data_IF_936732715762
#
_entry.id   IF_936732715762
#
_cell.length_a   1.000
_cell.length_b   1.000
_cell.length_c   1.000
_cell.angle_alpha   90.00
_cell.angle_beta   90.00
_cell.angle_gamma   90.00
#
_symmetry.space_group_name_H-M   'P 1'
#
loop_
_entity.id
_entity.type
_entity.pdbx_description
1 polymer ?
#
# COMPACT_ATOMS: atom_id res chain seq x y z
N UNK A 1 1.74 -13.14 -6.48
CA UNK A 1 0.24 -12.97 -6.56
C UNK A 1 -0.48 -11.52 -6.59
N UNK A 2 -0.95 -10.87 -7.22
CA UNK A 2 -1.35 -9.72 -6.86
C UNK A 2 -2.97 -9.71 -6.17
N UNK A 3 -3.12 -9.14 -5.03
CA UNK A 3 -4.09 -9.55 -4.07
C UNK A 3 -4.99 -7.70 -4.33
N UNK A 4 -6.42 -8.03 -4.25
CA UNK A 4 -6.88 -6.52 -3.72
C UNK A 4 -7.95 -6.95 -2.99
N UNK A 5 -8.36 -6.05 -2.53
CA UNK A 5 -10.06 -5.30 -1.89
C UNK A 5 -10.68 -4.76 -2.71
N UNK A 6 -11.95 -5.32 -3.19
CA UNK A 6 -12.61 -4.24 -3.71
C UNK A 6 -14.21 -4.41 -3.41
N UNK A 7 -14.80 -3.18 -4.03
CA UNK A 7 -16.27 -3.55 -3.62
C UNK A 7 -17.24 -3.77 -4.92
N UNK A 8 -18.14 -4.78 -4.81
CA UNK A 8 -18.91 -5.33 -5.92
C UNK A 8 -20.85 -5.47 -5.27
N UNK A 9 -21.20 -4.98 -5.82
CA UNK A 9 -22.79 -4.56 -4.92
C UNK A 9 -23.11 -4.44 -3.48
N UNK A 10 -22.32 -3.58 -3.19
CA UNK A 10 -22.35 -3.09 -1.82
C UNK A 10 -21.21 -3.44 -0.93
N UNK A 11 -20.95 -5.23 -1.41
CA UNK A 11 -20.31 -6.40 -0.57
C UNK A 11 -18.99 -6.06 -0.65
N UNK A 12 -18.48 -5.61 0.54
CA UNK A 12 -16.50 -5.41 0.11
C UNK A 12 -16.07 -7.15 -0.21
N UNK A 13 -14.96 -7.11 -0.72
CA UNK A 13 -14.47 -8.80 -1.25
C UNK A 13 -13.08 -8.64 -1.49
N UNK A 14 -12.29 -9.77 -1.29
CA UNK A 14 -10.59 -9.56 -1.72
C UNK A 14 -10.65 -10.72 -2.80
N UNK A 15 -9.64 -10.44 -3.67
CA UNK A 15 -9.54 -11.18 -4.35
C UNK A 15 -7.90 -11.58 -4.92
N UNK A 16 -7.90 -11.76 -6.34
CA UNK A 16 -6.40 -11.76 -6.93
C UNK A 16 -6.45 -11.67 -8.29
N UNK A 17 -5.53 -11.06 -8.85
CA UNK A 17 -5.61 -11.07 -10.33
C UNK A 17 -5.36 -12.04 -11.05
N UNK A 18 -5.81 -12.56 -12.16
CA UNK A 18 -5.95 -13.94 -13.39
C UNK A 18 -6.31 -13.16 -14.25
N UNK A 19 -5.03 -13.24 -15.22
CA UNK A 19 -5.29 -12.89 -16.88
C UNK A 19 -6.43 -11.51 -16.51
N UNK A 20 -5.88 -10.36 -16.23
CA UNK A 20 -6.42 -8.99 -15.91
C UNK A 20 -8.04 -9.13 -15.62
N UNK A 21 -8.47 -10.13 -14.91
CA UNK A 21 -9.50 -10.47 -14.51
C UNK A 21 -9.21 -10.27 -12.70
N UNK A 22 -10.47 -9.77 -11.78
CA UNK A 22 -9.93 -10.05 -10.91
C UNK A 22 -11.14 -11.00 -10.06
N UNK A 23 -10.64 -12.43 -9.16
CA UNK A 23 -11.02 -13.36 -9.01
C UNK A 23 -11.51 -13.35 -7.36
N UNK A 24 -12.45 -13.55 -7.07
CA UNK A 24 -12.91 -13.65 -5.76
C UNK A 24 -12.16 -15.30 -5.31
N UNK A 25 -11.15 -14.31 -3.98
CA UNK A 25 -10.71 -15.97 -3.96
C UNK A 25 -11.74 -17.09 -2.77
N UNK A 26 -12.72 -16.20 -1.95
CA UNK A 26 -13.56 -17.35 -1.05
C UNK A 26 -14.07 -17.71 -1.97
N UNK A 27 -15.11 -17.27 -3.06
CA UNK A 27 -15.78 -18.11 -3.82
C UNK A 27 -15.60 -19.23 -4.69
N UNK A 28 -13.74 -18.42 -5.46
CA UNK A 28 -13.00 -19.65 -6.06
C UNK A 28 -12.56 -20.71 -5.34
N UNK A 29 -12.70 -20.87 -4.14
CA UNK A 29 -11.73 -21.66 -3.01
C UNK A 29 -13.15 -22.73 -3.18
N UNK A 30 -14.43 -22.24 -2.63
CA UNK A 30 -15.37 -22.46 -2.23
C UNK A 30 -15.82 -23.87 -3.39
N UNK A 31 -16.14 -22.89 -4.51
CA UNK A 31 -16.07 -23.82 -5.99
C UNK A 31 -15.17 -25.09 -6.05
N UNK A 32 -14.00 -24.71 -5.73
CA UNK A 32 -12.64 -25.93 -5.92
C UNK A 32 -13.28 -27.02 -4.90
N UNK A 33 -13.34 -26.76 -3.63
CA UNK A 33 -13.81 -27.53 -2.74
C UNK A 33 -14.97 -28.63 -3.43
N UNK A 34 -16.35 -27.71 -3.46
CA UNK A 34 -17.69 -28.75 -3.95
C UNK A 34 -17.06 -29.58 -5.15
N UNK A 35 -16.36 -29.09 -6.28
CA UNK A 35 -15.65 -29.33 -7.35
C UNK A 35 -14.80 -30.67 -7.11
N UNK A 36 -14.13 -30.95 -5.98
CA UNK A 36 -13.38 -31.78 -5.77
C UNK A 36 -14.62 -32.79 -4.64
N UNK A 37 -15.72 -32.62 -3.99
CA UNK A 37 -16.41 -33.41 -3.52
C UNK A 37 -16.07 -33.27 -1.73
N UNK A 38 -15.49 -32.33 -1.31
CA UNK A 38 -15.22 -32.03 -0.25
C UNK A 38 -16.76 -31.66 0.68
N UNK A 39 -17.16 -31.99 1.53
CA UNK A 39 -18.17 -31.77 2.48
C UNK A 39 -17.86 -30.24 2.67
N UNK A 40 -19.16 -29.62 2.94
CA UNK A 40 -18.98 -28.52 3.41
C UNK A 40 -18.61 -28.24 5.14
N UNK A 41 -17.77 -27.60 5.15
CA UNK A 41 -16.40 -27.77 6.88
C UNK A 41 -15.78 -28.70 6.50
N UNK A 42 -15.46 -29.29 5.75
CA UNK A 42 -14.39 -30.56 5.80
C UNK A 42 -13.15 -30.05 5.93
N UNK A 43 -13.15 -29.07 5.28
CA UNK A 43 -11.56 -27.82 4.83
C UNK A 43 -12.00 -26.35 5.44
N UNK A 44 -10.68 -26.16 5.95
CA UNK A 44 -11.14 -24.45 6.18
C UNK A 44 -11.35 -23.31 5.38
N UNK A 45 -12.30 -22.64 5.39
CA UNK A 45 -13.05 -22.08 4.24
C UNK A 45 -11.78 -20.19 4.34
N UNK A 46 -11.80 -19.92 3.34
CA UNK A 46 -10.92 -18.62 2.98
C UNK A 46 -11.23 -17.57 4.03
N UNK A 47 -10.37 -16.98 4.73
CA UNK A 47 -10.69 -16.14 5.56
C UNK A 47 -11.92 -14.90 4.73
N UNK A 48 -12.43 -14.06 5.56
CA UNK A 48 -13.28 -12.98 4.88
C UNK A 48 -12.55 -11.89 4.58
N UNK A 49 -11.66 -11.46 4.83
CA UNK A 49 -10.89 -10.40 4.79
C UNK A 49 -9.65 -10.46 4.49
N UNK A 50 -9.52 -9.77 3.54
CA UNK A 50 -7.49 -9.74 3.15
C UNK A 50 -6.77 -9.37 4.04
N UNK A 51 -7.25 -8.59 4.93
CA UNK A 51 -5.96 -8.78 6.12
C UNK A 51 -6.02 -10.04 7.17
N UNK A 52 -7.21 -10.88 7.41
CA UNK A 52 -7.56 -12.08 7.89
C UNK A 52 -6.55 -13.18 6.59
N UNK A 53 -6.52 -12.73 5.74
CA UNK A 53 -5.83 -13.71 4.38
C UNK A 53 -4.38 -13.81 4.99
N UNK A 54 -3.88 -12.71 5.09
CA UNK A 54 -2.37 -11.83 5.40
C UNK A 54 -2.39 -12.88 6.87
N UNK A 55 -2.66 -12.64 7.49
CA UNK A 55 -2.89 -13.17 9.18
C UNK A 55 -2.82 -14.88 8.70
N UNK A 56 -3.29 -15.37 7.90
CA UNK A 56 -3.70 -17.07 7.69
C UNK A 56 -2.31 -17.47 7.15
N UNK A 57 -1.33 -16.49 6.64
CA UNK A 57 0.46 -16.52 5.80
C UNK A 57 -0.08 -17.95 4.89
N UNK A 58 0.99 -18.58 4.96
CA UNK A 58 1.16 -19.71 3.60
C UNK A 58 -0.02 -20.85 3.21
N UNK A 59 -0.25 -21.15 4.60
CA UNK A 59 -1.78 -21.72 4.45
C UNK A 59 -2.90 -21.36 3.55
N UNK A 60 -3.39 -20.33 3.27
CA UNK A 60 -4.26 -19.04 2.79
C UNK A 60 -3.43 -18.96 1.45
N UNK A 61 -2.24 -18.66 1.14
CA UNK A 61 -1.56 -18.26 -0.01
C UNK A 61 -1.45 -19.72 -0.83
N UNK A 62 -1.21 -20.91 -0.47
CA UNK A 62 -1.45 -22.12 -0.90
C UNK A 62 -3.01 -22.61 -1.35
N UNK A 63 -3.74 -22.13 -0.45
CA UNK A 63 -5.32 -22.35 -0.72
C UNK A 63 -5.77 -21.42 -2.22
N UNK A 64 -5.28 -20.16 -2.05
CA UNK A 64 -5.48 -19.15 -3.11
C UNK A 64 -4.53 -19.39 -4.55
N UNK A 65 -3.34 -20.15 -4.32
CA UNK A 65 -3.13 -20.27 -5.56
C UNK A 65 -3.58 -21.53 -6.33
N UNK A 66 -3.95 -22.65 -5.41
CA UNK A 66 -5.01 -23.55 -5.55
C UNK A 66 -6.41 -23.17 -6.26
N UNK A 67 -7.00 -22.40 -5.73
CA UNK A 67 -8.07 -21.85 -6.53
C UNK A 67 -7.97 -20.61 -7.61
N UNK A 68 -7.23 -20.37 -8.27
CA UNK A 68 -6.55 -19.47 -9.19
C UNK A 68 -6.64 -20.40 -10.41
N UNK A 69 -5.78 -21.35 -9.91
CA UNK A 69 -5.15 -23.11 -10.81
C UNK A 69 -6.39 -23.43 -11.36
N UNK A 70 -7.63 -23.90 -10.36
CA UNK A 70 -9.24 -24.04 -10.94
C UNK A 70 -9.57 -23.01 -11.60
N UNK A 71 -9.39 -21.84 -11.29
CA UNK A 71 -10.20 -20.91 -12.17
C UNK A 71 -9.87 -20.58 -13.61
N UNK A 72 -8.14 -20.81 -13.82
CA UNK A 72 -8.18 -20.58 -14.90
C UNK A 72 -8.52 -21.18 -16.30
N UNK A 73 -8.83 -23.40 -15.52
CA UNK A 73 -9.43 -23.77 -16.65
C UNK A 73 -11.25 -23.40 -16.64
N UNK A 74 -11.87 -22.24 -16.41
CA UNK A 74 -12.61 -21.74 -16.75
C UNK A 74 -13.97 -22.92 -16.07
N UNK A 75 -13.80 -23.01 -14.70
CA UNK A 75 -14.95 -24.23 -14.31
C UNK A 75 -16.50 -23.54 -14.49
N UNK A 76 -16.87 -24.74 -14.43
CA UNK A 76 -18.91 -24.36 -14.16
C UNK A 76 -19.15 -23.77 -13.15
N UNK A 77 -19.61 -22.62 -12.40
CA UNK A 77 -20.15 -22.30 -11.02
C UNK A 77 -21.04 -22.39 -10.82
N UNK A 78 -21.46 -22.82 -9.35
CA UNK A 78 -22.97 -22.88 -9.11
C UNK A 78 -23.76 -21.80 -9.52
N UNK A 79 -25.54 -21.87 -10.07
CA UNK A 79 -26.41 -20.75 -10.36
C UNK A 79 -26.25 -19.90 -9.60
N UNK A 80 -26.23 -19.01 -9.90
CA UNK A 80 -26.16 -17.35 -9.85
C UNK A 80 -24.90 -17.30 -8.97
N UNK A 81 -23.64 -18.04 -8.87
CA UNK A 81 -22.36 -17.62 -8.34
C UNK A 81 -21.99 -16.49 -9.41
N UNK A 82 -21.09 -15.77 -9.10
CA UNK A 82 -19.79 -15.23 -10.16
C UNK A 82 -18.85 -14.88 -9.03
N UNK A 83 -17.70 -15.05 -9.36
CA UNK A 83 -16.39 -15.10 -8.84
C UNK A 83 -14.97 -14.40 -9.98
N UNK A 84 -15.40 -13.81 -10.79
CA UNK A 84 -14.58 -13.22 -11.83
C UNK A 84 -15.47 -12.12 -12.11
N UNK A 85 -14.53 -10.71 -12.04
CA UNK A 85 -14.73 -9.72 -12.49
C UNK A 85 -13.53 -9.17 -12.97
N UNK A 86 -14.21 -7.87 -14.10
CA UNK A 86 -13.49 -6.61 -14.51
C UNK A 86 -13.18 -5.78 -13.79
N UNK A 87 -11.82 -5.33 -13.81
CA UNK A 87 -11.41 -4.31 -13.01
C UNK A 87 -12.46 -3.02 -12.75
N UNK A 88 -13.07 -2.73 -13.85
CA UNK A 88 -13.91 -1.53 -14.21
C UNK A 88 -15.26 -1.69 -13.81
N UNK A 89 -15.33 -3.16 -13.41
CA UNK A 89 -16.81 -3.53 -12.59
C UNK A 89 -16.94 -3.22 -11.47
N UNK A 90 -16.12 -3.14 -10.55
CA UNK A 90 -15.96 -3.27 -9.04
C UNK A 90 -15.29 -1.67 -8.88
N UNK A 91 -15.53 -1.40 -7.68
CA UNK A 91 -14.64 -0.17 -6.81
C UNK A 91 -13.46 -0.73 -5.88
N UNK A 92 -12.38 -0.68 -6.76
CA UNK A 92 -11.01 -0.70 -6.05
C UNK A 92 -11.20 -0.18 -4.37
N UNK A 93 -10.64 -0.76 -3.42
CA UNK A 93 -10.70 0.19 -1.91
C UNK A 93 -8.97 0.00 -1.73
N UNK A 94 -8.91 0.29 -0.68
CA UNK A 94 -7.74 0.17 -0.07
C UNK A 94 -7.24 -1.12 0.44
N UNK A 95 -5.95 -1.78 -0.15
CA UNK A 95 -5.94 -3.28 0.31
C UNK A 95 -6.16 -3.80 1.66
N UNK A 96 -5.67 -3.12 2.55
CA UNK A 96 -6.28 -3.35 3.84
C UNK A 96 -6.67 -1.83 4.81
N UNK A 97 -7.91 -1.63 4.38
CA UNK A 97 -8.53 -0.19 4.74
C UNK A 97 -8.32 0.26 6.24
N UNK A 98 -8.12 -0.70 7.15
CA UNK A 98 -7.77 -0.32 8.76
C UNK A 98 -6.21 -0.92 9.37
N UNK A 99 -5.27 -0.53 8.30
CA UNK A 99 -4.12 -2.14 8.98
C UNK A 99 -4.32 -1.03 10.59
N UNK A 100 -3.10 -1.97 11.30
CA UNK A 100 -2.93 -1.81 12.90
C UNK A 100 -2.25 -0.87 12.86
N UNK A 101 -1.24 -0.90 12.64
CA UNK A 101 0.31 0.43 12.20
C UNK A 101 0.70 1.00 10.57
N UNK A 102 0.61 2.08 11.07
CA UNK A 102 1.17 2.74 9.84
C UNK A 102 2.63 3.11 10.03
N UNK A 103 3.42 2.93 9.66
CA UNK A 103 5.18 3.44 10.23
C UNK A 103 5.84 3.95 9.18
N UNK A 104 5.71 5.34 8.63
CA UNK A 104 6.54 6.30 7.45
C UNK A 104 7.72 6.43 7.68
N UNK A 105 8.92 6.00 7.16
CA UNK A 105 10.61 6.92 7.25
C UNK A 105 10.24 7.80 6.81
N UNK A 106 11.01 9.04 7.43
CA UNK A 106 11.44 10.46 7.65
C UNK A 106 13.10 10.49 6.45
N UNK A 107 12.84 10.78 5.36
CA UNK A 107 14.14 11.30 5.12
C UNK A 107 15.20 9.84 4.77
N UNK A 108 14.92 9.05 3.95
CA UNK A 108 15.19 7.91 3.92
C UNK A 108 16.03 7.66 2.09
N UNK A 109 16.16 9.09 1.27
CA UNK A 109 16.28 8.79 0.18
C UNK A 109 17.69 10.18 0.27
N UNK A 110 18.68 9.55 -0.32
CA UNK A 110 20.14 10.30 -0.25
C UNK A 110 19.15 11.93 -1.34
N UNK A 111 18.84 11.44 -2.22
CA UNK A 111 18.44 12.48 -3.30
C UNK A 111 17.56 13.86 -2.90
N UNK A 112 16.49 12.86 -1.82
CA UNK A 112 15.54 13.97 -0.83
C UNK A 112 16.15 14.64 0.11
N UNK A 113 17.26 13.98 0.78
CA UNK A 113 17.90 14.30 1.56
C UNK A 113 18.62 15.70 1.08
N UNK A 114 19.30 15.83 -0.27
CA UNK A 114 20.14 16.45 -1.11
C UNK A 114 18.96 17.77 -1.38
N UNK A 115 17.60 17.90 -1.05
CA UNK A 115 16.68 19.04 -1.04
C UNK A 115 17.02 20.14 0.00
N UNK A 116 16.94 19.44 0.72
CA UNK A 116 17.29 20.75 2.01
C UNK A 116 18.75 20.26 1.99
N UNK A 117 19.24 21.87 2.40
CA UNK A 117 20.52 22.05 2.48
C UNK A 117 21.25 22.04 3.78
N UNK A 118 20.13 21.96 4.78
CA UNK A 118 19.92 21.87 6.02
C UNK A 118 20.14 20.42 7.00
N UNK A 119 19.59 19.54 6.00
CA UNK A 119 19.36 18.25 6.00
C UNK A 119 20.51 17.14 6.83
N UNK A 120 20.54 16.69 7.41
CA UNK A 120 21.36 15.81 8.42
C UNK A 120 21.20 14.25 8.17
N UNK A 121 22.30 13.67 7.38
CA UNK A 121 21.89 12.07 7.50
C UNK A 121 21.86 12.07 8.94
N UNK A 122 20.93 10.90 9.24
CA UNK A 122 20.71 10.08 10.61
C UNK A 122 21.76 9.19 10.48
N UNK A 123 22.18 8.73 11.66
CA UNK A 123 22.52 7.56 12.15
C UNK A 123 21.96 6.31 12.04
N UNK A 124 20.25 6.21 12.24
CA UNK A 124 19.13 5.64 12.54
C UNK A 124 18.32 5.92 11.66
N UNK A 125 17.59 4.98 11.28
CA UNK A 125 15.87 5.20 10.90
C UNK A 125 14.95 5.98 11.06
N UNK A 126 14.85 7.07 10.82
CA UNK A 126 13.73 8.10 11.60
C UNK A 126 12.28 7.55 11.21
N UNK A 127 11.31 7.36 12.00
CA UNK A 127 9.99 7.05 11.72
C UNK A 127 8.79 8.18 12.26
N UNK A 128 7.82 8.44 11.35
CA UNK A 128 6.73 8.72 12.03
C UNK A 128 5.50 8.03 11.69
N UNK A 129 4.34 8.24 12.43
CA UNK A 129 2.68 7.19 12.17
C UNK A 129 1.40 7.87 11.40
N UNK A 130 1.19 7.79 10.48
CA UNK A 130 -0.27 7.87 9.93
C UNK A 130 -0.81 6.98 11.07
N UNK A 131 -2.35 7.82 10.98
CA UNK A 131 -3.35 7.00 11.59
C UNK A 131 -4.10 6.46 10.83
N UNK A 132 -4.69 4.79 11.54
CA UNK A 132 -5.82 4.27 10.24
C UNK A 132 -6.70 4.60 9.79
N UNK A 133 -6.91 5.68 10.42
CA UNK A 133 -8.57 6.46 9.92
C UNK A 133 -8.73 7.36 8.45
N UNK A 134 -6.90 7.84 8.43
CA UNK A 134 -6.77 8.54 7.02
C UNK A 134 -6.52 7.48 5.77
N UNK A 135 -6.53 7.04 5.89
CA UNK A 135 -6.10 5.62 5.13
C UNK A 135 -7.50 5.58 4.11
N UNK A 136 -7.05 5.75 2.47
CA UNK A 136 -8.63 5.64 1.23
C UNK A 136 -7.71 5.01 0.53
N UNK A 137 -8.58 4.16 -0.76
CA UNK A 137 -7.67 3.59 -1.82
C UNK A 137 -7.98 4.48 -2.83
N UNK A 138 -7.51 3.67 -4.10
CA UNK A 138 -7.30 3.80 -5.55
C UNK A 138 -8.62 4.67 -5.85
N UNK A 139 -8.72 5.77 -6.65
CA UNK A 139 -10.29 6.17 -7.19
C UNK A 139 -10.40 7.83 -5.92
N UNK A 140 -10.72 6.90 -4.77
CA UNK A 140 -11.00 7.91 -3.49
C UNK A 140 -10.40 9.10 -3.63
N UNK A 141 -10.71 10.32 -3.44
CA UNK A 141 -10.59 11.62 -2.92
C UNK A 141 -9.81 12.24 -2.13
N UNK A 142 -8.89 13.01 -2.23
CA UNK A 142 -7.76 13.73 -1.31
C UNK A 142 -8.35 15.12 -0.87
N UNK A 143 -8.79 15.34 0.68
CA UNK A 143 -9.84 16.05 1.11
C UNK A 143 -8.89 17.75 1.17
N UNK A 144 -8.68 18.59 0.98
CA UNK A 144 -7.74 19.48 0.76
C UNK A 144 -8.18 20.57 1.68
N UNK A 145 -7.58 20.49 2.75
CA UNK A 145 -8.14 21.32 4.31
C UNK A 145 -8.24 22.87 3.81
N UNK A 146 -7.42 23.36 3.12
CA UNK A 146 -7.11 24.90 2.68
C UNK A 146 -5.95 24.99 2.09
N UNK A 147 -6.07 25.90 0.96
CA UNK A 147 -4.39 26.16 0.54
C UNK A 147 -3.17 26.89 1.89
N UNK A 148 -3.30 27.21 2.76
CA UNK A 148 -2.61 27.63 3.62
C UNK A 148 -1.89 26.84 4.50
N UNK A 149 -2.36 25.29 4.17
CA UNK A 149 -1.87 24.13 4.60
C UNK A 149 -0.85 23.85 3.83
N UNK A 150 -0.31 23.84 2.74
CA UNK A 150 0.77 24.12 1.84
C UNK A 150 0.79 22.48 1.15
N UNK A 151 -0.32 21.60 1.08
CA UNK A 151 -0.40 19.92 0.97
C UNK A 151 0.87 19.56 0.08
N UNK A 152 1.23 18.84 0.24
CA UNK A 152 2.24 17.75 -0.10
C UNK A 152 2.17 16.79 -0.78
N UNK A 153 2.70 15.88 -1.73
CA UNK A 153 2.93 14.79 -2.20
C UNK A 153 4.06 14.19 -1.94
N UNK A 154 4.38 12.54 -2.11
CA UNK A 154 5.41 12.13 -2.04
C UNK A 154 4.95 10.30 -2.28
N UNK A 155 5.41 9.80 -3.21
CA UNK A 155 5.47 8.59 -3.89
C UNK A 155 6.45 7.54 -2.91
N UNK A 156 5.58 6.64 -2.68
CA UNK A 156 6.43 5.46 -1.26
C UNK A 156 6.10 4.52 -1.53
N UNK A 157 7.34 3.54 -1.80
CA UNK A 157 7.32 1.81 -1.46
C UNK A 157 6.74 1.63 0.18
N UNK A 158 5.36 0.79 -0.01
CA UNK A 158 5.04 0.42 1.19
C UNK A 158 5.33 -0.78 1.45
N UNK A 159 5.84 -1.64 2.88
CA UNK A 159 5.83 -2.77 3.10
C UNK A 159 4.81 -3.46 4.00
N UNK A 160 3.63 -4.48 3.57
CA UNK A 160 2.96 -5.29 4.81
C UNK A 160 3.90 -6.43 5.22
N UNK A 161 3.49 -6.01 6.35
CA UNK A 161 3.59 -7.25 7.57
C UNK A 161 3.33 -8.38 7.17
N UNK A 162 3.73 -9.65 7.11
CA UNK A 162 2.98 -10.78 6.97
C UNK A 162 2.91 -11.95 8.23
N UNK A 163 4.18 -11.77 8.71
CA UNK A 163 4.70 -12.66 10.13
C UNK A 163 4.61 -11.47 11.49
N UNK A 164 4.12 -12.26 12.70
CA UNK A 164 4.73 -11.05 13.54
C UNK A 164 6.35 -11.16 13.86
N UNK A 165 7.00 -9.87 14.10
CA UNK A 165 8.04 -9.91 14.06
C UNK A 165 8.63 -8.64 15.61
N UNK A 166 9.51 -9.06 16.40
CA UNK A 166 10.00 -8.24 17.46
C UNK A 166 11.22 -8.69 17.36
N UNK A 167 12.29 -7.76 17.33
CA UNK A 167 13.88 -7.98 17.69
C UNK A 167 14.36 -8.61 16.05
N UNK A 168 13.65 -8.55 15.07
CA UNK A 168 14.19 -9.08 13.94
C UNK A 168 15.33 -8.87 13.85
N UNK A 169 16.17 -9.39 12.78
CA UNK A 169 17.98 -8.96 12.82
C UNK A 169 17.68 -8.79 11.22
N UNK A 170 18.54 -8.15 10.45
CA UNK A 170 18.76 -7.45 9.22
C UNK A 170 18.62 -8.83 8.13
N UNK A 171 18.84 -10.62 9.05
CA UNK A 171 19.34 -11.65 8.14
C UNK A 171 17.63 -12.50 8.27
N UNK A 172 16.77 -11.96 8.72
CA UNK A 172 15.61 -12.73 8.87
C UNK A 172 13.94 -11.48 8.46
N UNK A 173 14.16 -10.19 8.82
CA UNK A 173 13.95 -9.32 8.60
C UNK A 173 12.42 -9.60 7.54
N UNK A 174 13.20 -10.00 6.29
CA UNK A 174 12.18 -10.33 5.38
C UNK A 174 11.64 -11.12 4.87
N UNK A 175 11.90 -12.31 5.69
CA UNK A 175 10.85 -13.40 5.63
C UNK A 175 9.69 -12.73 6.47
N UNK A 176 9.41 -11.93 7.30
CA UNK A 176 8.28 -11.62 7.47
C UNK A 176 7.20 -10.78 6.95
N UNK A 177 8.09 -10.59 6.10
CA UNK A 177 7.13 -9.55 4.85
C UNK A 177 6.28 -10.17 4.07
N UNK A 178 5.23 -10.10 3.94
CA UNK A 178 4.25 -10.76 3.07
C UNK A 178 4.04 -9.72 1.60
N UNK A 179 4.15 -8.83 1.41
CA UNK A 179 4.29 -8.04 -0.04
C UNK A 179 4.50 -6.52 0.26
N UNK A 180 4.29 -6.27 -0.84
CA UNK A 180 4.26 -4.51 -1.31
C UNK A 180 3.11 -4.01 -1.66
N UNK A 181 3.20 -2.65 -1.55
CA UNK A 181 1.79 -1.66 -2.22
C UNK A 181 2.93 -0.54 -2.52
N UNK A 182 1.81 0.63 -2.82
CA UNK A 182 2.28 1.74 -2.65
C UNK A 182 1.40 2.89 -1.96
N UNK A 183 2.32 3.20 -1.06
CA UNK A 183 1.54 4.70 0.09
C UNK A 183 1.80 6.08 -0.53
N UNK A 184 0.79 6.92 -0.81
CA UNK A 184 0.88 8.35 -0.81
C UNK A 184 1.22 9.17 0.60
N UNK A 185 1.94 9.56 0.76
CA UNK A 185 2.42 10.70 1.76
C UNK A 185 2.38 11.93 1.73
N UNK A 186 0.58 11.82 1.59
CA UNK A 186 0.16 13.64 1.86
C UNK A 186 0.69 13.62 3.16
N UNK A 187 1.03 15.07 2.97
CA UNK A 187 2.05 16.01 3.92
C UNK A 187 1.29 17.85 4.03
N UNK A 188 0.54 17.82 4.93
CA UNK A 188 0.07 19.36 5.57
C UNK A 188 1.53 20.18 5.87
N UNK A 189 2.45 20.77 5.23
CA UNK A 189 4.05 20.81 5.13
C UNK A 189 3.83 22.10 6.19
N UNK A 190 2.36 23.27 5.84
CA UNK A 190 2.58 24.08 7.14
C UNK A 190 2.58 23.89 8.19
N UNK A 191 1.91 23.07 8.59
CA UNK A 191 1.77 22.26 9.99
C UNK A 191 2.98 21.47 10.54
N UNK A 192 3.32 20.47 9.62
CA UNK A 192 4.57 19.85 9.55
C UNK A 192 6.00 20.42 9.93
N UNK A 193 6.02 22.06 9.94
CA UNK A 193 7.26 22.25 10.27
C UNK A 193 6.74 23.98 11.31
N UNK A 194 5.97 24.01 11.45
CA UNK A 194 5.83 25.46 11.76
C UNK A 194 6.07 24.54 13.29
N UNK A 195 5.66 23.79 14.09
CA UNK A 195 6.21 23.69 15.51
C UNK A 195 7.06 21.74 15.44
N UNK A 196 7.10 21.37 14.41
CA UNK A 196 7.64 19.62 14.28
C UNK A 196 6.47 18.80 14.33
N UNK A 197 5.38 19.28 14.17
CA UNK A 197 4.39 18.56 14.28
C UNK A 197 3.91 17.71 12.89
N UNK A 198 4.89 16.62 12.96
CA UNK A 198 4.51 15.81 11.99
C UNK A 198 3.12 15.08 12.46
N UNK A 199 2.23 14.81 13.20
CA UNK A 199 1.34 14.03 14.08
C UNK A 199 0.56 14.65 12.90
N UNK A 200 0.18 16.16 13.22
CA UNK A 200 -1.32 16.86 12.56
C UNK A 200 -0.90 17.04 11.30
N UNK A 201 0.24 17.12 10.91
CA UNK A 201 0.83 17.67 9.37
C UNK A 201 0.45 16.26 8.42
N UNK A 202 0.49 15.12 9.20
CA UNK A 202 0.45 13.85 8.20
C UNK A 202 -0.68 13.04 8.43
N UNK A 203 -1.79 13.66 9.22
CA UNK A 203 -2.76 13.01 9.78
C UNK A 203 -4.58 13.59 9.27
N UNK A 204 -4.20 14.59 8.31
CA UNK A 204 -5.73 14.85 7.99
C UNK A 204 -6.34 13.91 7.42
N UNK A 205 -7.73 13.84 7.24
CA UNK A 205 -8.72 12.73 6.64
C UNK A 205 -7.80 12.70 5.49
N UNK A 206 -7.98 11.69 4.99
CA UNK A 206 -7.84 10.80 3.86
C UNK A 206 -6.29 11.22 3.10
N UNK A 207 -5.49 11.40 3.83
CA UNK A 207 -3.84 11.95 3.84
C UNK A 207 -3.03 10.61 3.85
N UNK A 208 -3.29 9.46 3.30
CA UNK A 208 -3.17 8.06 3.48
C UNK A 208 -3.51 7.22 1.96
N UNK A 209 -3.33 7.45 0.67
CA UNK A 209 -3.74 6.79 -0.13
C UNK A 209 -2.74 5.93 -0.09
N UNK A 210 -3.30 4.25 -0.24
CA UNK A 210 -2.87 2.93 -0.34
C UNK A 210 -3.37 1.99 -1.72
N UNK A 211 -2.81 1.60 -2.44
CA UNK A 211 -2.92 0.53 -3.48
C UNK A 211 -2.05 0.27 -4.64
N UNK A 212 -2.83 0.18 -5.88
CA UNK A 212 -4.08 -0.49 -5.86
C UNK A 212 -4.22 -1.65 -5.38
N UNK A 213 -3.07 -2.68 -5.14
CA UNK A 213 -3.07 -3.99 -4.62
C UNK A 213 -1.99 -4.11 -3.50
N UNK A 214 -1.90 -5.26 -2.91
CA UNK A 214 -0.48 -5.82 -2.83
C UNK A 214 0.29 -7.03 -3.67
N UNK A 215 0.83 -6.49 -4.37
CA UNK A 215 1.94 -7.41 -4.92
C UNK A 215 3.08 -8.33 -3.87
N UNK A 216 2.56 -10.14 -3.61
CA UNK A 216 3.16 -10.71 -2.62
C UNK A 216 4.77 -10.73 -2.91
N UNK A 217 5.51 -11.20 -1.80
CA UNK A 217 6.67 -10.57 -1.64
C UNK A 217 7.54 -11.55 -2.80
N UNK A 218 7.25 -13.02 -3.00
CA UNK A 218 7.55 -13.88 -4.08
C UNK A 218 7.65 -13.04 -5.62
N UNK A 219 6.92 -12.48 -5.95
CA UNK A 219 6.72 -11.62 -7.08
C UNK A 219 8.17 -10.60 -7.42
N UNK A 220 8.70 -9.96 -6.15
CA UNK A 220 9.37 -8.64 -6.14
C UNK A 220 10.84 -9.01 -5.66
N UNK A 221 11.85 -9.28 -6.83
CA UNK A 221 12.52 -10.16 -6.62
C UNK A 221 13.91 -9.00 -5.86
N UNK A 222 13.62 -8.17 -6.09
CA UNK A 222 14.58 -6.72 -5.03
C UNK A 222 13.60 -5.67 -5.16
N UNK A 223 13.22 -5.09 -4.04
CA UNK A 223 12.35 -4.12 -3.82
C UNK A 223 13.70 -2.59 -3.48
N UNK A 224 14.81 -2.97 -3.50
CA UNK A 224 15.58 -1.69 -3.70
C UNK A 224 15.64 -1.53 -5.03
N UNK A 225 15.37 -2.13 -6.08
CA UNK A 225 15.60 -1.75 -7.35
C UNK A 225 14.61 -1.14 -8.03
N UNK A 226 13.35 -1.22 -7.45
CA UNK A 226 12.05 -1.02 -7.86
C UNK A 226 11.73 0.89 -8.28
N UNK A 227 11.18 0.84 -9.77
CA UNK A 227 11.38 2.67 -10.00
C UNK A 227 9.67 2.88 -9.24
N UNK A 228 9.77 4.39 -9.40
CA UNK A 228 8.63 4.77 -8.32
C UNK A 228 8.73 6.40 -9.21
N UNK A 229 7.55 6.12 -9.47
CA UNK A 229 7.24 7.91 -10.25
C UNK A 229 5.90 8.63 -9.86
N UNK A 230 6.12 9.84 -9.59
CA UNK A 230 4.85 10.71 -9.51
C UNK A 230 4.46 11.55 -10.45
N UNK A 231 3.38 11.52 -11.35
CA UNK A 231 2.64 12.58 -11.81
C UNK A 231 1.65 13.57 -10.91
N UNK A 232 1.67 14.90 -11.16
CA UNK A 232 0.79 15.95 -11.09
C UNK A 232 0.20 16.16 -12.05
N UNK A 233 -1.04 15.70 -12.16
CA UNK A 233 -1.78 16.95 -13.93
C UNK A 233 -1.12 16.14 -14.69
N UNK A 234 -0.54 14.58 -15.05
CA UNK A 234 0.65 14.43 -16.05
C UNK A 234 1.72 14.89 -16.23
N UNK A 235 2.21 15.76 -15.31
CA UNK A 235 3.54 16.17 -14.95
C UNK A 235 4.49 15.57 -14.25
N UNK A 236 5.56 14.65 -14.64
CA UNK A 236 6.64 14.07 -13.73
C UNK A 236 7.09 15.14 -12.74
N UNK A 237 6.73 14.50 -11.40
CA UNK A 237 7.49 15.14 -10.36
C UNK A 237 8.14 14.46 -9.60
N UNK A 238 8.01 13.02 -9.49
CA UNK A 238 9.17 12.30 -9.08
C UNK A 238 9.55 11.47 -9.87
N UNK A 239 10.73 10.81 -10.42
CA UNK A 239 11.73 9.72 -10.54
C UNK A 239 12.29 9.29 -10.38
N UNK A 240 12.76 8.00 -9.85
CA UNK A 240 13.65 7.39 -8.85
C UNK A 240 13.72 5.99 -8.38
N UNK A 241 14.61 5.55 -8.34
CA UNK A 241 14.35 3.89 -7.79
C UNK A 241 15.02 4.22 -6.38
N UNK A 242 14.49 2.89 -5.60
CA UNK A 242 14.58 2.44 -4.86
C UNK A 242 16.24 2.10 -3.83
N UNK A 243 17.19 1.98 -5.03
CA UNK A 243 18.52 2.08 -4.92
C UNK A 243 19.24 3.54 -4.53
N UNK A 244 18.39 4.59 -4.05
CA UNK A 244 18.81 5.76 -3.33
C UNK A 244 18.46 5.86 -2.56
N UNK A 245 17.89 4.75 -1.69
CA UNK A 245 17.88 4.65 0.20
C UNK A 245 19.02 4.89 0.24
N UNK A 246 18.72 5.30 1.49
CA UNK A 246 19.88 5.93 3.00
C UNK A 246 20.03 4.38 3.83
N UNK A 247 19.35 4.16 4.31
CA UNK A 247 18.55 3.01 5.04
C UNK A 247 18.48 1.68 4.07
N UNK A 248 18.91 0.59 4.23
CA UNK A 248 18.15 -0.89 3.49
C UNK A 248 17.03 -1.17 3.97
N UNK A 249 15.99 -1.38 3.57
CA UNK A 249 14.52 -2.32 4.09
C UNK A 249 15.30 -3.16 5.48
N UNK A 250 16.20 -4.61 4.76
CA UNK A 250 16.18 -5.00 6.30
C UNK A 250 16.62 -4.14 7.54
N UNK A 251 17.44 -2.86 7.55
CA UNK A 251 17.71 -2.41 8.37
C UNK A 251 16.67 -1.79 9.23
N UNK A 252 16.16 -0.72 8.25
CA UNK A 252 14.52 -0.62 8.87
C UNK A 252 13.88 -1.43 9.51
N UNK A 253 13.31 -2.42 9.21
CA UNK A 253 12.58 -3.57 9.51
C UNK A 253 13.34 -4.39 11.14
N UNK A 254 14.62 -4.08 10.86
CA UNK A 254 15.33 -4.52 12.18
C UNK A 254 15.15 -3.32 12.94
N UNK A 255 15.04 -2.12 13.09
CA UNK A 255 15.64 -1.03 14.27
C UNK A 255 13.93 -0.64 14.63
N UNK A 256 12.71 -1.20 13.64
CA UNK A 256 11.40 -1.08 14.13
C UNK A 256 10.94 -1.83 15.08
N UNK A 257 11.30 -3.42 14.33
CA UNK A 257 11.10 -4.15 15.31
C UNK A 257 11.99 -4.41 16.86
N UNK A 258 12.75 -4.10 17.28
CA UNK A 258 13.90 -3.94 18.06
C UNK A 258 12.93 -2.56 19.04
N UNK A 259 11.79 -1.74 18.42
CA UNK A 259 11.15 -1.03 19.59
C UNK A 259 9.87 -1.85 19.69
N UNK A 260 9.04 -2.41 18.72
CA UNK A 260 7.94 -2.43 19.06
C UNK A 260 7.77 -3.81 18.25
N UNK A 261 6.42 -4.66 18.68
CA UNK A 261 6.25 -6.05 18.20
C UNK A 261 5.42 -5.45 16.37
N UNK A 262 6.03 -5.77 15.37
CA UNK A 262 5.41 -5.42 14.66
C UNK A 262 4.12 -6.44 14.15
N UNK A 263 2.91 -6.64 13.71
CA UNK A 263 1.84 -7.67 13.05
C UNK A 263 1.59 -7.56 12.09
N UNK A 264 1.22 -9.04 11.48
CA UNK A 264 0.18 -9.28 10.57
C UNK A 264 -0.75 -8.14 9.78
N UNK A 265 -0.10 -7.35 8.43
CA UNK A 265 -1.29 -6.02 7.95
C UNK A 265 -0.66 -4.86 8.56
N UNK A 266 0.30 -4.20 9.44
CA UNK A 266 0.98 -3.03 9.40
C UNK A 266 1.63 -3.32 8.52
N UNK A 267 1.62 -1.86 8.13
CA UNK A 267 2.65 -1.08 7.04
C UNK A 267 3.81 -0.44 7.29
N UNK A 268 5.30 -0.80 6.25
CA UNK A 268 6.09 0.47 6.97
C UNK A 268 6.63 1.03 5.41
N UNK A 269 6.48 2.59 5.34
CA UNK A 269 6.83 3.31 3.79
C UNK A 269 8.17 3.75 4.16
N UNK A 270 8.75 3.37 2.85
CA UNK A 270 10.71 3.39 2.88
C UNK A 270 10.73 4.77 2.56
N UNK A 271 9.70 5.56 3.01
CA UNK A 271 9.71 7.41 2.43
C UNK A 271 9.96 7.80 1.00
N UNK A 272 9.59 8.58 0.54
CA UNK A 272 9.80 9.48 -0.56
C UNK A 272 11.37 9.94 -1.05
N UNK A 273 11.64 9.75 -2.71
CA UNK A 273 12.41 10.16 -3.45
C UNK A 273 12.35 12.29 -3.40
N UNK A 274 13.74 12.59 -4.24
CA UNK A 274 13.51 13.82 -4.23
C UNK A 274 12.05 14.15 -5.20
N UNK A 275 11.92 15.48 -5.46
CA UNK A 275 11.22 16.04 -6.61
C UNK A 275 9.64 16.38 -5.56
N UNK A 276 9.52 16.35 -4.39
CA UNK A 276 8.07 16.74 -3.54
C UNK A 276 8.37 18.19 -3.67
N UNK A 277 6.81 18.78 -3.59
CA UNK A 277 6.23 20.18 -4.42
C UNK A 277 7.07 21.16 -2.95
N UNK A 278 7.42 21.03 -1.90
CA UNK A 278 7.99 22.01 -0.90
C UNK A 278 9.15 22.07 -1.06
N UNK A 279 10.14 21.24 -1.98
CA UNK A 279 11.20 21.48 -2.00
C UNK A 279 11.88 22.24 -3.74
N UNK A 280 10.36 22.38 -4.44
CA UNK A 280 10.83 22.97 -5.82
C UNK A 280 10.73 24.31 -5.21
N UNK A 281 11.52 24.89 -6.55
CA UNK A 281 11.46 26.42 -7.46
C UNK A 281 11.05 26.48 -8.74
N UNK A 282 9.53 27.60 -8.78
CA UNK A 282 9.00 27.75 -7.56
C UNK A 282 8.36 26.33 -6.71
N UNK A 283 8.37 26.38 -5.97
CA UNK A 283 6.88 25.73 -4.96
C UNK A 283 6.00 25.03 -5.13
N UNK A 284 5.21 23.93 -5.95
CA UNK A 284 4.09 23.40 -6.27
C UNK A 284 3.57 22.50 -5.45
N UNK A 285 2.71 22.98 -4.76
CA UNK A 285 1.29 22.24 -3.71
C UNK A 285 0.40 21.65 -4.30
N UNK A 286 -0.39 21.02 -3.92
CA UNK A 286 -2.17 20.11 -4.55
C UNK A 286 -2.92 21.29 -4.04
N UNK A 287 -4.14 21.40 -4.77
CA UNK A 287 -4.61 22.57 -4.46
C UNK A 287 -6.57 21.54 -5.42
N UNK A 288 -7.29 21.93 -5.21
CA UNK A 288 -8.79 21.30 -5.54
C UNK A 288 -8.73 21.08 -6.88
N UNK A 289 -9.04 19.89 -7.31
CA UNK A 289 -8.81 20.00 -9.30
C UNK A 289 -7.90 19.26 -9.62
N UNK A 290 -6.71 19.03 -8.85
CA UNK A 290 -5.12 17.94 -9.37
C UNK A 290 -5.93 16.53 -8.96
N UNK A 291 -5.12 16.16 -9.88
CA UNK A 291 -4.96 14.12 -9.63
C UNK A 291 -3.83 14.10 -9.54
N UNK A 292 -3.47 13.30 -8.65
CA UNK A 292 -2.14 12.53 -8.55
C UNK A 292 -1.74 11.17 -8.83
N UNK A 293 -1.33 10.50 -9.68
CA UNK A 293 -0.91 9.67 -10.52
C UNK A 293 0.59 8.93 -10.03
N UNK A 294 0.76 7.99 -8.89
CA UNK A 294 1.82 7.40 -8.53
C UNK A 294 1.73 5.79 -9.45
N UNK A 295 2.91 5.46 -9.90
CA UNK A 295 3.21 3.83 -10.87
C UNK A 295 4.55 3.66 -9.73
N UNK A 296 4.46 2.03 -9.58
CA UNK A 296 6.03 1.42 -8.80
C UNK A 296 5.68 0.20 -9.83
N UNK A 297 7.08 -0.23 -10.37
CA UNK A 297 7.19 -1.38 -11.21
C UNK A 297 7.22 -2.10 -10.91
N UNK A 298 5.83 -3.02 -11.04
CA UNK A 298 5.76 -4.30 -10.80
C UNK A 298 4.57 -4.54 -9.84
N UNK A 299 4.01 -3.28 -9.05
CA UNK A 299 2.90 -3.37 -8.08
C UNK A 299 1.66 -2.68 -9.35
N UNK A 300 1.95 -1.63 -9.45
CA UNK A 300 0.52 -1.06 -10.63
C UNK A 300 0.70 0.68 -10.54
N UNK A 301 -0.53 0.95 -10.36
CA UNK A 301 -0.62 2.81 -10.51
C UNK A 301 -2.12 2.81 -9.14
N UNK A 302 -1.50 3.72 -8.83
CA UNK A 302 -2.78 3.95 -7.37
C UNK A 302 -2.72 6.03 -8.30
N UNK A 303 -4.32 6.11 -8.10
CA UNK A 303 -4.68 7.59 -8.54
C UNK A 303 -5.56 8.09 -7.89
N UNK A 304 -5.47 9.43 -7.22
CA UNK A 304 -6.42 10.06 -6.36
C UNK A 304 -6.48 11.14 -6.75
N UNK A 305 -7.55 11.95 -7.39
CA UNK A 305 -8.46 13.22 -7.29
C UNK A 305 -8.14 14.13 -6.11
N UNK A 306 -8.03 15.24 -6.00
CA UNK A 306 -7.71 16.55 -5.10
C UNK A 306 -9.20 17.30 -5.08
N UNK A 307 -10.03 16.77 -3.63
CA UNK A 307 -11.34 17.63 -3.63
C UNK A 307 -10.71 18.89 -2.48
N UNK A 308 -11.61 20.12 -2.37
CA UNK A 308 -11.95 20.73 -1.31
C UNK A 308 -12.36 20.10 -0.40
N UNK A 309 -12.16 19.66 0.89
CA UNK A 309 -12.16 19.55 1.94
C UNK A 309 -13.88 20.31 2.21
N UNK A 310 -15.45 19.42 2.03
CA UNK A 310 -16.52 20.21 2.17
C UNK A 310 -16.63 20.40 3.83
N UNK A 311 -17.84 21.25 3.76
CA UNK A 311 -18.53 21.90 5.17
C UNK A 311 -18.75 20.85 5.89
#
# INVERSE_FOLDING_TARGET
MKLYTFEVHGERRYGAELKSQLVDLPIAYTALLTARGSQPGALPALPLTLLQFIAAGEPALTAARAALAFMAKRPALPVGERATYLVEEVKLLAPIPRPGKILCSGLNYRSHAKENPNAKFLEDPRFFAKVPSVVIGHGESIRHPGLRYQVDYGVELAVVIGQAMHHATQQNALSHVFGYTILHDVSARWIEFKDNNETMGKNFDTFCPIGPCIVTADEIADPGRLRLTLKLNGQMMQDRTNEDWIFPLPRMLEWLSSAMTLEPGDLMSTGTPCGTGYFRKPQVFLKPGDVCRLEIEGIGMLENPVVAAGN
#
